data_IF_697510409071
#
_entry.id   IF_697510409071
#
_cell.length_a   1.000
_cell.length_b   1.000
_cell.length_c   1.000
_cell.angle_alpha   90.00
_cell.angle_beta   90.00
_cell.angle_gamma   90.00
#
_symmetry.space_group_name_H-M   'P 1'
#
loop_
_entity.id
_entity.type
_entity.pdbx_description
1 polymer ?
#
# COMPACT_ATOMS: atom_id res chain seq x y z
N UNK A 1 -42.03 42.28 -38.81
CA UNK A 1 -41.75 40.95 -39.57
C UNK A 1 -40.50 40.36 -39.91
N UNK A 2 -39.88 39.59 -39.88
CA UNK A 2 -38.48 38.91 -39.80
C UNK A 2 -37.52 39.18 -41.07
N UNK A 3 -36.34 39.65 -40.33
CA UNK A 3 -34.85 39.25 -41.42
C UNK A 3 -35.01 39.67 -42.83
N UNK A 4 -33.43 40.35 -43.25
CA UNK A 4 -32.79 39.58 -44.18
C UNK A 4 -31.26 39.48 -43.64
N UNK A 5 -30.62 38.21 -43.50
CA UNK A 5 -28.99 37.87 -43.92
C UNK A 5 -28.55 38.25 -44.85
N UNK A 6 -27.21 38.70 -44.46
CA UNK A 6 -26.55 38.92 -45.75
C UNK A 6 -25.03 39.37 -45.35
N UNK A 7 -24.28 38.80 -44.57
CA UNK A 7 -22.72 38.37 -44.84
C UNK A 7 -22.01 38.75 -45.23
N UNK A 8 -22.01 40.48 -44.98
CA UNK A 8 -21.04 41.31 -45.56
C UNK A 8 -20.02 42.46 -44.89
N UNK A 9 -20.10 42.02 -43.58
CA UNK A 9 -19.38 42.29 -42.34
C UNK A 9 -17.91 41.74 -42.43
N UNK A 10 -17.23 41.07 -43.34
CA UNK A 10 -16.20 40.25 -43.65
C UNK A 10 -14.91 40.99 -43.60
N UNK A 11 -15.15 42.50 -43.86
CA UNK A 11 -13.54 43.03 -43.89
C UNK A 11 -13.68 44.58 -43.15
N UNK A 12 -13.14 44.60 -41.89
CA UNK A 12 -12.98 45.79 -41.32
C UNK A 12 -12.85 45.15 -39.48
N UNK A 13 -12.20 44.69 -39.25
CA UNK A 13 -12.05 44.10 -37.59
C UNK A 13 -10.44 43.81 -37.33
N UNK A 14 -9.85 43.04 -38.18
CA UNK A 14 -8.51 42.90 -37.71
C UNK A 14 -7.53 43.75 -37.61
N UNK A 15 -7.45 44.55 -36.11
CA UNK A 15 -6.27 45.49 -35.96
C UNK A 15 -5.02 44.36 -35.81
N UNK A 16 -3.67 44.98 -36.48
CA UNK A 16 -2.75 44.14 -36.40
C UNK A 16 -2.11 44.32 -34.88
N UNK A 17 -2.08 42.57 -34.63
CA UNK A 17 -1.54 42.46 -33.36
C UNK A 17 -0.50 43.32 -32.65
N UNK A 18 -0.83 43.50 -31.60
CA UNK A 18 -0.06 44.43 -30.45
C UNK A 18 1.40 44.41 -31.10
N UNK A 19 2.02 42.94 -31.26
CA UNK A 19 3.44 42.45 -31.48
C UNK A 19 4.83 43.52 -32.58
N UNK A 20 3.37 43.93 -33.46
CA UNK A 20 3.97 44.47 -34.88
C UNK A 20 4.43 46.24 -34.69
N UNK A 21 3.46 46.95 -34.03
CA UNK A 21 2.83 48.22 -33.66
C UNK A 21 4.69 48.55 -32.97
N UNK A 22 6.15 48.23 -33.75
CA UNK A 22 7.24 48.57 -33.41
C UNK A 22 7.42 50.43 -32.12
N UNK A 23 7.86 50.71 -31.37
CA UNK A 23 8.63 51.46 -30.82
C UNK A 23 8.65 52.87 -31.51
N UNK A 24 7.77 53.49 -30.54
CA UNK A 24 8.06 55.10 -30.73
C UNK A 24 9.45 55.55 -29.78
N UNK A 25 10.29 56.15 -30.56
CA UNK A 25 11.52 55.95 -30.14
C UNK A 25 11.24 57.29 -29.15
N UNK A 26 10.13 57.76 -28.92
CA UNK A 26 10.40 59.11 -28.05
C UNK A 26 9.39 59.12 -26.90
N UNK A 27 8.51 58.09 -26.43
CA UNK A 27 8.05 57.79 -25.48
C UNK A 27 8.81 57.41 -23.89
N UNK A 28 9.13 58.31 -23.11
CA UNK A 28 10.12 58.04 -21.83
C UNK A 28 9.00 57.54 -21.00
N UNK A 29 8.51 56.29 -21.29
CA UNK A 29 8.14 55.11 -20.15
C UNK A 29 9.39 54.60 -19.03
N UNK A 30 9.27 54.56 -18.36
CA UNK A 30 10.64 54.63 -17.34
C UNK A 30 10.21 53.36 -17.03
N UNK A 31 11.25 52.02 -16.81
CA UNK A 31 11.67 50.82 -16.34
C UNK A 31 10.49 50.37 -15.80
N UNK A 32 9.82 49.08 -16.19
CA UNK A 32 8.79 48.64 -16.05
C UNK A 32 8.75 48.69 -14.35
N UNK A 33 7.48 49.02 -13.75
CA UNK A 33 7.76 48.43 -12.28
C UNK A 33 8.14 47.01 -11.87
N UNK A 34 9.11 47.34 -11.02
CA UNK A 34 9.59 45.62 -10.26
C UNK A 34 8.18 44.56 -10.05
N UNK A 35 8.87 43.61 -10.51
CA UNK A 35 7.60 41.87 -9.77
C UNK A 35 7.58 41.91 -8.92
N UNK A 36 5.85 42.23 -8.61
CA UNK A 36 5.20 42.37 -6.73
C UNK A 36 6.34 41.16 -6.25
N UNK A 37 7.07 41.04 -5.37
CA UNK A 37 7.94 39.91 -4.24
C UNK A 37 6.92 38.54 -4.47
N UNK A 38 7.71 37.63 -4.50
CA UNK A 38 6.82 36.44 -4.82
C UNK A 38 6.42 36.33 -3.07
N UNK A 39 5.03 35.57 -2.61
CA UNK A 39 4.45 35.33 -1.47
C UNK A 39 5.04 34.52 -0.56
N UNK A 40 5.02 34.66 0.99
CA UNK A 40 5.84 34.17 1.40
C UNK A 40 5.86 32.56 1.49
N UNK A 41 6.83 31.67 1.68
CA UNK A 41 7.04 30.29 2.39
C UNK A 41 5.73 29.79 2.72
N UNK A 42 4.84 28.88 2.78
CA UNK A 42 4.45 27.98 3.72
C UNK A 42 4.61 28.07 4.83
N UNK A 43 4.07 28.16 6.43
CA UNK A 43 4.42 27.48 7.16
C UNK A 43 5.09 26.16 7.28
N UNK A 44 5.82 25.53 7.81
CA UNK A 44 6.45 24.29 8.12
C UNK A 44 5.55 23.55 9.16
N UNK A 45 4.83 22.03 8.62
CA UNK A 45 4.13 21.10 8.99
C UNK A 45 3.95 21.21 10.56
N UNK A 46 3.35 21.29 12.03
CA UNK A 46 3.46 21.03 13.17
C UNK A 46 4.36 19.52 13.54
N UNK A 47 4.97 19.90 14.51
CA UNK A 47 5.65 18.44 15.18
C UNK A 47 4.24 17.95 15.54
N UNK A 48 4.40 15.68 15.05
CA UNK A 48 3.89 14.85 15.86
C UNK A 48 3.38 15.47 17.36
N UNK A 49 1.99 14.90 17.68
CA UNK A 49 1.87 14.93 18.87
C UNK A 49 2.76 13.61 19.76
N UNK A 50 2.92 13.84 20.56
CA UNK A 50 3.35 12.73 21.59
C UNK A 50 2.70 11.17 21.31
N UNK A 51 0.81 11.68 21.35
CA UNK A 51 -0.11 10.61 20.92
C UNK A 51 0.49 10.28 19.23
N UNK A 52 0.30 10.77 18.57
CA UNK A 52 0.60 10.69 17.12
C UNK A 52 2.40 9.48 17.04
N UNK A 53 2.67 9.95 17.89
CA UNK A 53 3.93 9.20 18.01
C UNK A 53 3.99 7.54 18.30
N UNK A 54 3.01 7.69 19.88
CA UNK A 54 2.31 6.67 20.54
C UNK A 54 1.97 5.30 19.61
N UNK A 55 0.71 6.16 19.20
CA UNK A 55 0.07 5.24 17.69
C UNK A 55 0.84 4.53 16.97
N UNK A 56 1.90 5.74 15.84
CA UNK A 56 2.55 5.11 15.46
C UNK A 56 3.43 4.17 15.78
N UNK A 57 4.19 4.26 16.82
CA UNK A 57 4.72 2.96 17.58
C UNK A 57 3.77 1.78 17.89
N UNK A 58 2.92 1.93 18.17
CA UNK A 58 1.91 0.98 18.15
C UNK A 58 1.57 -0.20 16.72
N UNK A 59 1.16 0.46 15.72
CA UNK A 59 0.96 0.51 14.65
C UNK A 59 2.68 -0.24 13.80
N UNK A 60 3.40 0.21 14.08
CA UNK A 60 4.33 -0.29 13.72
C UNK A 60 5.20 -1.97 14.15
N UNK A 61 4.68 -1.96 15.34
CA UNK A 61 4.78 -2.66 16.30
C UNK A 61 3.84 -3.72 15.67
N UNK A 62 2.52 -3.61 15.33
CA UNK A 62 1.91 -4.65 15.08
C UNK A 62 2.16 -5.19 13.67
N UNK A 63 2.69 -4.14 12.82
CA UNK A 63 2.84 -4.45 11.24
C UNK A 63 4.57 -5.76 11.52
N UNK A 64 5.38 -5.27 12.39
CA UNK A 64 6.14 -6.21 12.76
C UNK A 64 5.33 -7.42 12.98
N UNK A 65 4.29 -7.47 14.25
CA UNK A 65 4.19 -9.32 14.58
C UNK A 65 3.60 -9.87 13.28
N UNK A 66 2.91 -8.67 12.70
CA UNK A 66 2.07 -9.46 11.16
C UNK A 66 2.99 -9.72 10.26
N UNK A 67 4.36 -9.32 10.05
CA UNK A 67 5.33 -9.77 9.31
C UNK A 67 6.27 -10.86 9.81
N UNK A 68 6.34 -10.37 10.73
CA UNK A 68 6.82 -12.02 11.68
C UNK A 68 5.96 -13.82 11.45
N UNK A 69 4.53 -13.40 10.64
CA UNK A 69 3.19 -14.19 10.55
C UNK A 69 4.46 -15.88 9.92
N UNK A 70 3.79 -17.02 10.58
CA UNK A 70 4.57 -18.15 9.75
C UNK A 70 4.17 -18.26 8.26
N UNK A 71 4.64 -16.84 7.69
CA UNK A 71 4.97 -17.16 6.08
C UNK A 71 5.97 -17.93 5.49
N UNK A 72 5.35 -19.18 4.80
CA UNK A 72 6.33 -20.51 4.08
C UNK A 72 6.28 -21.38 4.96
N UNK A 73 5.07 -21.76 5.80
CA UNK A 73 5.37 -22.97 6.46
C UNK A 73 3.84 -23.41 5.32
N UNK A 74 4.32 -24.35 4.73
CA UNK A 74 2.54 -25.40 3.89
C UNK A 74 2.34 -26.59 5.08
N UNK A 75 0.76 -26.66 5.38
CA UNK A 75 0.30 -27.59 6.48
C UNK A 75 0.09 -28.88 5.52
N UNK A 76 0.74 -29.72 6.31
CA UNK A 76 0.88 -31.00 5.09
C UNK A 76 -0.56 -31.50 6.06
N UNK A 77 -0.75 -31.58 7.33
CA UNK A 77 -1.76 -32.79 7.51
C UNK A 77 -1.65 -32.73 9.46
N UNK A 78 -2.35 -33.55 10.03
CA UNK A 78 -2.42 -34.19 11.64
C UNK A 78 -1.90 -35.03 11.68
N UNK A 79 -1.19 -35.00 12.70
CA UNK A 79 -1.05 -36.62 13.38
C UNK A 79 -1.39 -36.43 15.23
N UNK A 80 -1.96 -37.58 15.96
CA UNK A 80 -2.63 -37.00 16.58
C UNK A 80 -3.39 -38.59 17.17
N UNK A 81 -2.27 -38.87 18.26
CA UNK A 81 -2.91 -40.06 19.22
C UNK A 81 -3.76 -39.50 20.82
N UNK A 82 -4.46 -40.31 20.94
CA UNK A 82 -5.08 -39.59 22.27
C UNK A 82 -4.68 -39.93 23.24
N UNK A 83 -3.08 -40.71 23.48
CA UNK A 83 -1.67 -40.35 24.56
C UNK A 83 -0.98 -39.00 24.49
N UNK A 84 -0.82 -38.90 22.92
CA UNK A 84 0.82 -37.95 23.15
C UNK A 84 0.19 -36.37 22.23
N UNK A 85 -1.25 -36.22 21.88
CA UNK A 85 -1.86 -34.95 22.33
C UNK A 85 -1.75 -34.87 20.52
N UNK A 86 -2.35 -33.44 19.86
CA UNK A 86 -2.55 -33.10 18.84
C UNK A 86 -1.08 -32.61 18.07
N UNK A 87 -0.50 -33.19 17.17
CA UNK A 87 0.94 -32.51 16.18
C UNK A 87 0.26 -32.41 15.21
N UNK A 88 0.33 -31.17 14.64
CA UNK A 88 0.52 -30.85 13.05
C UNK A 88 1.84 -31.46 12.06
N UNK A 89 1.78 -31.79 11.15
CA UNK A 89 3.67 -31.87 10.07
C UNK A 89 2.70 -30.41 9.13
N UNK A 90 4.40 -29.93 9.06
CA UNK A 90 4.18 -28.78 8.25
C UNK A 90 5.79 -28.70 7.37
N UNK A 91 5.46 -28.26 6.00
CA UNK A 91 6.79 -27.85 5.13
C UNK A 91 7.22 -26.56 5.54
N UNK A 92 8.02 -25.91 5.54
CA UNK A 92 9.03 -24.49 5.96
C UNK A 92 9.89 -24.55 4.82
N UNK A 93 9.15 -24.45 3.43
CA UNK A 93 10.08 -24.47 2.18
C UNK A 93 10.46 -25.62 1.76
N UNK A 94 11.62 -27.09 2.13
CA UNK A 94 11.68 -27.59 1.45
C UNK A 94 12.03 -28.32 2.84
N UNK A 95 12.23 -28.31 4.32
CA UNK A 95 12.11 -28.54 5.83
C UNK A 95 11.27 -29.12 6.27
N UNK A 96 11.05 -30.70 7.18
CA UNK A 96 9.82 -31.12 7.35
C UNK A 96 9.95 -30.72 9.15
N UNK A 97 8.84 -29.72 9.55
CA UNK A 97 8.69 -29.19 10.56
C UNK A 97 7.61 -29.70 11.56
N UNK A 98 6.88 -29.91 12.72
CA UNK A 98 6.18 -30.55 13.43
C UNK A 98 5.69 -29.38 14.86
N UNK A 99 5.15 -29.17 14.89
CA UNK A 99 4.41 -28.68 15.65
C UNK A 99 3.40 -29.18 16.48
N UNK A 100 3.42 -29.51 18.02
CA UNK A 100 1.88 -29.58 19.06
C UNK A 100 1.30 -28.49 19.01
N UNK A 101 0.36 -28.87 19.74
CA UNK A 101 -0.77 -27.93 19.55
C UNK A 101 -0.13 -27.13 21.41
N UNK A 102 -0.19 -25.94 21.24
CA UNK A 102 0.74 -25.00 21.98
C UNK A 102 2.01 -24.87 21.91
N UNK A 103 2.78 -25.21 21.15
CA UNK A 103 3.94 -24.92 21.09
C UNK A 103 4.56 -23.58 20.18
N UNK A 104 5.56 -23.40 20.25
CA UNK A 104 5.80 -21.80 19.54
C UNK A 104 6.45 -22.31 18.49
N UNK A 105 5.96 -21.58 17.54
CA UNK A 105 6.64 -21.61 16.08
C UNK A 105 7.81 -20.69 16.34
N UNK A 106 7.39 -19.34 16.99
CA UNK A 106 8.38 -18.56 17.22
C UNK A 106 7.81 -17.65 18.53
N UNK A 107 9.00 -16.71 19.13
CA UNK A 107 8.26 -16.34 20.21
C UNK A 107 7.32 -15.54 20.21
N UNK A 108 7.03 -15.02 18.65
CA UNK A 108 5.60 -13.98 18.39
C UNK A 108 4.39 -15.20 18.45
N UNK A 109 4.76 -16.36 18.19
CA UNK A 109 3.37 -17.04 17.11
C UNK A 109 3.18 -18.46 18.19
N UNK A 110 2.33 -19.02 18.69
CA UNK A 110 1.61 -19.84 18.97
C UNK A 110 1.34 -20.74 18.43
N UNK A 111 0.78 -21.81 18.18
CA UNK A 111 0.11 -22.81 17.17
C UNK A 111 -1.61 -23.50 18.38
N UNK A 112 -2.46 -22.44 17.85
CA UNK A 112 -3.27 -22.93 19.20
C UNK A 112 -4.48 -23.77 18.79
N UNK A 113 -4.76 -23.70 17.26
CA UNK A 113 -5.56 -25.04 17.15
C UNK A 113 -4.79 -25.60 16.10
N UNK A 114 -4.79 -27.32 16.01
CA UNK A 114 -4.46 -28.32 14.44
C UNK A 114 -5.72 -29.24 14.35
N UNK A 115 -6.00 -28.96 13.20
CA UNK A 115 -7.17 -29.79 12.69
C UNK A 115 -6.67 -30.65 11.69
N UNK A 116 -7.30 -31.25 11.19
CA UNK A 116 -6.96 -32.35 9.75
C UNK A 116 -7.20 -31.25 8.55
N UNK A 117 -8.28 -30.18 8.23
CA UNK A 117 -8.49 -29.38 7.35
C UNK A 117 -7.18 -28.16 7.68
N UNK A 118 -7.08 -27.66 8.57
CA UNK A 118 -6.31 -26.51 9.09
C UNK A 118 -5.42 -26.69 10.48
N UNK A 119 -4.61 -25.52 10.52
CA UNK A 119 -3.56 -25.22 11.64
C UNK A 119 -3.82 -23.46 11.79
N UNK A 120 -4.29 -23.01 12.59
CA UNK A 120 -4.29 -22.00 13.48
C UNK A 120 -3.47 -21.81 14.69
N UNK A 121 -2.48 -20.04 14.05
CA UNK A 121 -1.32 -19.55 14.63
C UNK A 121 -2.01 -18.50 14.91
N UNK A 122 -1.47 -18.23 16.94
CA UNK A 122 -2.49 -16.71 18.01
C UNK A 122 -0.66 -16.11 17.72
N UNK A 123 -0.90 -14.90 17.35
CA UNK A 123 0.41 -14.13 17.75
C UNK A 123 0.55 -13.64 19.35
N UNK A 124 1.08 -14.09 20.22
CA UNK A 124 1.10 -14.23 21.70
C UNK A 124 1.43 -12.34 21.80
N UNK A 125 1.81 -11.78 21.59
CA UNK A 125 1.66 -10.25 21.64
C UNK A 125 -0.05 -9.73 21.72
N UNK A 126 -0.30 -9.92 20.19
CA UNK A 126 -1.85 -9.81 19.80
C UNK A 126 -2.68 -10.45 19.63
N UNK A 127 -3.17 -11.04 20.64
CA UNK A 127 -4.46 -12.39 20.55
C UNK A 127 -5.48 -11.98 19.58
N UNK A 128 -5.45 -10.86 19.53
CA UNK A 128 -6.67 -10.68 17.68
C UNK A 128 -5.90 -10.97 16.47
N UNK A 129 -4.77 -11.01 16.74
CA UNK A 129 -3.67 -11.46 15.30
C UNK A 129 -3.59 -13.03 15.28
N UNK A 130 -4.50 -13.34 14.28
CA UNK A 130 -4.71 -14.82 14.30
C UNK A 130 -4.24 -14.66 12.50
N UNK A 131 -3.60 -16.29 12.46
CA UNK A 131 -3.00 -17.07 10.84
C UNK A 131 -3.60 -18.15 10.99
N UNK A 132 -4.34 -18.35 9.90
CA UNK A 132 -4.74 -19.91 9.76
C UNK A 132 -4.14 -19.48 8.50
N UNK A 133 -3.72 -21.78 8.30
CA UNK A 133 -3.16 -22.24 7.37
C UNK A 133 -3.94 -23.57 6.95
N UNK A 134 -4.47 -23.59 6.24
CA UNK A 134 -5.07 -24.76 4.79
C UNK A 134 -4.40 -25.92 4.95
N UNK A 135 -4.65 -27.07 5.12
CA UNK A 135 -4.43 -28.39 4.68
C UNK A 135 -4.35 -28.24 3.00
N UNK A 136 -3.07 -28.73 2.62
CA UNK A 136 -2.80 -28.93 1.15
C UNK A 136 -3.08 -30.20 1.08
N UNK A 137 -4.01 -30.33 0.51
CA UNK A 137 -4.75 -31.79 -0.08
C UNK A 137 -3.33 -32.49 -0.78
N UNK A 138 -3.24 -33.42 -1.11
CA UNK A 138 -2.51 -33.97 -2.12
C UNK A 138 -3.18 -34.00 -3.53
N UNK A 139 -4.43 -32.88 -4.08
CA UNK A 139 -4.50 -32.87 -5.33
C UNK A 139 -3.28 -32.35 -6.36
N UNK A 140 -2.24 -33.01 -6.83
CA UNK A 140 -1.31 -32.52 -7.76
C UNK A 140 -1.99 -30.92 -8.25
N UNK A 141 -1.68 -30.39 -8.31
CA UNK A 141 -1.77 -29.33 -9.71
C UNK A 141 -0.16 -28.02 -8.70
N UNK A 142 0.63 -28.13 -10.14
CA UNK A 142 0.72 -27.18 -10.73
C UNK A 142 0.59 -25.39 -9.93
N UNK A 143 1.94 -25.29 -8.81
CA UNK A 143 2.23 -23.73 -8.25
C UNK A 143 2.83 -22.97 -9.33
N UNK A 144 2.05 -22.45 -10.06
CA UNK A 144 2.09 -20.83 -10.15
C UNK A 144 3.54 -20.37 -10.22
N UNK A 145 4.34 -20.50 -11.64
CA UNK A 145 5.84 -19.69 -11.46
C UNK A 145 4.98 -18.34 -11.76
N UNK A 146 5.84 -17.17 -11.88
CA UNK A 146 4.82 -16.01 -12.16
C UNK A 146 5.21 -16.06 -13.56
N UNK A 147 4.21 -16.04 -14.18
CA UNK A 147 3.93 -15.51 -16.07
C UNK A 147 4.55 -14.16 -16.06
N UNK A 148 5.82 -14.15 -16.64
CA UNK A 148 6.08 -13.05 -17.08
C UNK A 148 5.87 -12.82 -18.27
N UNK A 149 5.14 -12.01 -18.67
CA UNK A 149 4.87 -11.66 -20.37
C UNK A 149 5.99 -10.83 -20.79
N UNK A 150 7.06 -10.97 -21.47
CA UNK A 150 7.81 -10.64 -22.51
C UNK A 150 7.91 -11.10 -23.66
#
# INVERSE_FOLDING_TARGET
QKLPDLARLDKAGELPTEDRMLRDLFLFEGPPPPPPPPPPPPPPPPPPTAEQLAAQALAADRAQQTASKPQGLRFLGYLGTKKSGRLGAFMKGDEPVTFKQGDLFNPQWRLVKVTEAFAEFQNVKFGDIKFRIDAVEPRGHSGSGPANEF
#
